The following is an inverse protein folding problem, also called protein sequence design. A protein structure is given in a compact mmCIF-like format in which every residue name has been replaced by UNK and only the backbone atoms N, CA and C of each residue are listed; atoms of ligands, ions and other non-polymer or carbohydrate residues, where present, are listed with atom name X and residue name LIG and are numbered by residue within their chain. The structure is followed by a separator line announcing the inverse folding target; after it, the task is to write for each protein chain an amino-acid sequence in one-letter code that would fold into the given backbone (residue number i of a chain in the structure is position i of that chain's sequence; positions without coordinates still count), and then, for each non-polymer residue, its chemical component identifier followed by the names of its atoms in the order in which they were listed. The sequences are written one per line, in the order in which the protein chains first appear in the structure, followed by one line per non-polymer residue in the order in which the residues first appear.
data_IF_945046204691
#
_entry.id   IF_945046204691
#
_cell.length_a   1.000
_cell.length_b   1.000
_cell.length_c   1.000
_cell.angle_alpha   90.00
_cell.angle_beta   90.00
_cell.angle_gamma   90.00
#
_symmetry.space_group_name_H-M   'P 1'
#
loop_
_entity.id
_entity.type
_entity.pdbx_description
1 polymer ?
#
# COMPACT_ATOMS: atom_id res chain seq x y z
N UNK A 1 -6.35 -17.66 25.13
CA UNK A 1 -6.57 -17.39 24.34
C UNK A 1 -5.12 -16.77 23.65
N UNK A 2 -5.53 -16.79 22.45
CA UNK A 2 -4.19 -15.64 21.76
C UNK A 2 -4.39 -14.62 21.89
N UNK A 3 -3.60 -13.87 22.55
CA UNK A 3 -3.60 -12.05 22.50
C UNK A 3 -3.80 -11.70 20.62
N UNK A 4 -5.25 -11.03 20.56
CA UNK A 4 -5.52 -9.98 19.57
C UNK A 4 -4.78 -9.31 19.36
N UNK A 5 -4.52 -9.74 17.52
CA UNK A 5 -3.50 -8.76 16.41
C UNK A 5 -4.71 -7.82 15.92
N UNK A 6 -4.50 -6.76 16.48
CA UNK A 6 -4.53 -5.27 16.00
C UNK A 6 -4.05 -4.12 15.45
N UNK A 7 -4.89 -4.02 14.34
CA UNK A 7 -4.11 -3.44 13.20
C UNK A 7 -5.05 -2.16 13.01
N UNK A 8 -4.40 -0.59 13.29
CA UNK A 8 -4.32 0.22 13.03
C UNK A 8 -4.50 0.43 11.50
N UNK A 9 -5.45 1.08 11.00
CA UNK A 9 -5.35 1.64 9.51
C UNK A 9 -6.34 2.74 8.98
N UNK A 10 -6.08 3.20 8.14
CA UNK A 10 -7.21 4.61 7.46
C UNK A 10 -8.78 3.47 7.35
N UNK A 11 -9.68 4.18 7.77
CA UNK A 11 -11.26 3.70 7.15
C UNK A 11 -11.33 3.39 5.74
N UNK A 12 -12.44 2.56 5.40
CA UNK A 12 -13.08 2.55 4.31
C UNK A 12 -13.54 3.48 3.57
N UNK A 13 -13.64 3.41 2.49
CA UNK A 13 -13.92 4.19 1.21
C UNK A 13 -14.04 3.78 -0.03
N UNK A 14 -14.77 4.07 -1.33
CA UNK A 14 -15.19 3.88 -2.66
C UNK A 14 -15.02 1.95 -2.72
N UNK A 15 -15.84 1.96 -1.86
CA UNK A 15 -16.25 0.19 -1.67
C UNK A 15 -15.00 -0.75 -1.28
N UNK A 16 -13.91 0.27 -0.98
CA UNK A 16 -12.65 -1.02 -0.20
C UNK A 16 -12.79 -0.43 1.43
N UNK A 17 -12.32 -1.52 1.84
CA UNK A 17 -12.20 -1.81 3.44
C UNK A 17 -11.33 -0.70 4.33
N UNK A 18 -10.23 -0.46 3.67
CA UNK A 18 -9.26 0.54 3.60
C UNK A 18 -8.92 1.43 2.38
N UNK A 19 -9.09 3.11 2.39
CA UNK A 19 -8.56 3.58 1.01
C UNK A 19 -6.82 3.53 0.71
N UNK A 20 -5.90 3.27 1.82
CA UNK A 20 -4.50 2.96 1.79
C UNK A 20 -4.05 1.62 1.26
N UNK A 21 -2.89 1.29 0.34
CA UNK A 21 -2.92 0.60 -0.44
C UNK A 21 -1.75 -0.77 0.74
N UNK A 22 -1.29 -0.14 1.41
CA UNK A 22 -0.36 -0.76 2.28
C UNK A 22 -1.54 -1.08 3.61
N UNK A 23 -2.40 -0.46 4.20
CA UNK A 23 -2.82 -1.22 4.43
C UNK A 23 -4.38 -2.36 4.28
N UNK A 24 -4.47 -2.45 2.62
CA UNK A 24 -4.78 -3.16 2.05
C UNK A 24 -4.44 -4.51 1.89
N UNK A 25 -2.69 -4.79 1.59
CA UNK A 25 -1.99 -5.64 1.59
C UNK A 25 -1.80 -6.52 2.95
N UNK A 26 -1.86 -5.93 4.08
CA UNK A 26 -1.64 -6.39 5.26
C UNK A 26 -2.92 -7.17 5.31
N UNK A 27 -4.06 -6.20 5.16
CA UNK A 27 -5.49 -6.77 5.22
C UNK A 27 -6.06 -8.23 4.20
N UNK A 28 -5.52 -8.39 3.33
CA UNK A 28 -5.87 -9.28 2.25
C UNK A 28 -4.58 -10.84 2.54
N UNK A 29 -3.58 -10.00 3.13
CA UNK A 29 -2.60 -10.58 3.98
C UNK A 29 -2.94 -11.91 4.96
N UNK A 30 -3.65 -11.36 5.97
CA UNK A 30 -4.38 -11.32 7.29
C UNK A 30 -5.73 -12.28 6.54
N UNK A 31 -6.06 -12.13 5.93
CA UNK A 31 -7.51 -13.10 5.23
C UNK A 31 -7.25 -14.29 4.52
N UNK A 32 -6.07 -14.19 4.30
CA UNK A 32 -6.16 -15.26 2.83
C UNK A 32 -4.81 -16.26 3.86
N UNK A 33 -4.35 -15.99 5.19
CA UNK A 33 -3.39 -16.68 6.15
C UNK A 33 -4.15 -17.18 7.24
N UNK A 34 -5.34 -16.20 7.08
CA UNK A 34 -6.48 -17.11 8.55
C UNK A 34 -5.92 -16.42 10.06
N UNK A 35 -5.31 -15.36 10.00
CA UNK A 35 -4.64 -14.74 11.00
C UNK A 35 -5.69 -13.84 11.69
N UNK A 36 -5.80 -14.15 12.83
CA UNK A 36 -7.09 -13.41 13.76
C UNK A 36 -6.72 -11.89 13.46
N UNK A 37 -7.24 -11.02 12.88
CA UNK A 37 -7.23 -9.70 12.98
C UNK A 37 -8.00 -8.92 13.21
N UNK A 38 -8.07 -8.38 14.15
CA UNK A 38 -9.36 -7.11 14.13
C UNK A 38 -8.52 -5.74 14.01
N UNK A 39 -9.28 -5.62 13.03
CA UNK A 39 -9.13 -3.94 12.64
C UNK A 39 -9.73 -2.99 13.20
N UNK A 40 -8.65 -1.71 13.53
CA UNK A 40 -9.24 -0.87 14.30
C UNK A 40 -9.17 0.97 13.32
N UNK A 41 -10.02 0.99 12.88
CA UNK A 41 -9.85 2.38 11.91
C UNK A 41 -9.55 3.76 12.96
N UNK A 42 -8.12 4.25 12.46
CA UNK A 42 -8.26 5.65 12.83
C UNK A 42 -9.04 6.61 12.69
N UNK A 43 -9.61 7.05 13.74
CA UNK A 43 -10.29 8.27 13.78
C UNK A 43 -9.81 9.73 14.18
N UNK A 44 -11.24 10.98 14.42
CA UNK A 44 -10.54 12.18 14.59
C UNK A 44 -10.14 12.06 16.20
N UNK A 45 -9.91 10.88 16.66
CA UNK A 45 -8.98 10.67 18.35
C UNK A 45 -8.00 10.49 18.22
N UNK A 46 -7.24 10.21 16.88
CA UNK A 46 -5.77 9.41 16.61
C UNK A 46 -4.89 10.95 17.51
N UNK A 47 -4.16 10.05 18.09
CA UNK A 47 -3.01 10.59 18.63
C UNK A 47 -1.25 10.13 18.28
N UNK A 48 -1.52 9.47 16.82
CA UNK A 48 -0.42 8.77 16.48
C UNK A 48 0.40 10.09 15.57
N UNK A 49 1.74 10.12 16.12
CA UNK A 49 2.89 11.15 16.30
C UNK A 49 3.37 11.25 14.75
N UNK A 50 3.18 10.35 13.73
CA UNK A 50 3.35 10.57 12.19
C UNK A 50 2.22 10.36 11.08
N UNK A 51 1.32 9.95 11.27
CA UNK A 51 -0.03 9.07 10.37
C UNK A 51 1.01 7.78 9.40
N UNK A 52 1.98 7.75 10.25
CA UNK A 52 2.65 5.94 9.56
C UNK A 52 1.79 5.15 9.43
N UNK A 53 0.60 4.88 8.90
CA UNK A 53 -0.43 3.41 9.10
C UNK A 53 -0.51 2.55 7.60
N UNK A 54 -0.39 1.31 7.94
CA UNK A 54 -0.79 0.29 9.12
C UNK A 54 0.06 0.25 10.21
N UNK A 55 -0.29 -0.38 10.98
CA UNK A 55 0.57 -0.36 12.59
C UNK A 55 -0.48 -1.20 13.12
N UNK A 56 0.18 -2.55 12.84
CA UNK A 56 -0.20 -4.09 13.87
C UNK A 56 0.24 -3.29 15.41
N UNK A 57 -0.36 -3.32 16.46
CA UNK A 57 -0.21 -3.85 17.71
C UNK A 57 -0.86 -4.92 18.56
N UNK A 58 0.47 -5.77 19.49
CA UNK A 58 -0.34 -6.83 20.02
C UNK A 58 0.20 -6.47 21.45
N UNK A 59 0.19 -7.33 22.24
CA UNK A 59 0.56 -7.17 23.77
C UNK A 59 2.15 -6.39 24.34
N UNK A 60 2.79 -7.05 23.19
CA UNK A 60 4.32 -7.11 23.88
C UNK A 60 5.22 -5.96 22.51
N UNK A 61 3.79 -5.96 21.44
CA UNK A 61 4.99 -5.33 20.21
C UNK A 61 3.97 -4.29 19.17
N UNK A 62 4.88 -3.09 18.94
CA UNK A 62 4.14 -2.34 18.00
C UNK A 62 4.69 -2.28 16.74
N UNK A 63 4.38 -2.93 15.50
CA UNK A 63 5.18 -3.16 14.03
C UNK A 63 4.51 -2.06 13.42
N UNK A 64 5.14 -1.24 12.19
CA UNK A 64 4.96 -0.42 11.64
C UNK A 64 5.42 -1.18 9.89
N UNK A 65 4.79 -0.41 9.29
CA UNK A 65 5.00 -0.79 7.79
C UNK A 65 4.86 -2.59 7.48
N UNK A 66 4.19 -2.63 6.17
CA UNK A 66 3.82 -3.47 5.74
C UNK A 66 4.52 -5.11 5.80
N UNK A 67 5.69 -4.67 5.40
CA UNK A 67 6.94 -6.14 4.63
C UNK A 67 7.20 -6.09 6.25
N UNK A 68 7.05 -5.38 7.36
CA UNK A 68 7.57 -5.54 8.69
C UNK A 68 6.26 -6.57 9.86
N UNK A 69 5.13 -6.28 9.04
CA UNK A 69 4.09 -6.74 9.38
C UNK A 69 3.94 -8.42 9.05
N UNK A 70 3.63 -7.99 7.81
CA UNK A 70 4.31 -9.42 7.07
C UNK A 70 4.63 -10.43 7.58
N UNK A 71 6.20 -9.83 7.87
CA UNK A 71 7.20 -11.09 8.33
C UNK A 71 6.78 -11.63 9.88
N UNK A 72 6.23 -10.66 10.51
CA UNK A 72 5.76 -10.54 12.17
C UNK A 72 4.91 -11.75 12.11
N UNK A 73 3.62 -11.71 11.23
CA UNK A 73 2.72 -12.62 10.79
C UNK A 73 3.07 -13.76 10.32
N UNK A 74 4.35 -14.39 9.26
CA UNK A 74 4.54 -15.27 9.34
C UNK A 74 5.70 -16.29 10.35
N UNK A 75 6.09 -15.19 11.35
CA UNK A 75 6.71 -15.32 12.41
C UNK A 75 5.84 -16.83 13.82
N UNK A 76 4.40 -15.90 13.31
CA UNK A 76 3.48 -16.25 14.44
C UNK A 76 2.79 -17.51 13.90
N UNK A 77 3.36 -18.13 12.66
CA UNK A 77 2.75 -18.82 11.70
C UNK A 77 1.19 -18.86 10.76
N UNK A 78 0.91 -17.43 10.90
CA UNK A 78 0.37 -17.05 9.85
C UNK A 78 0.95 -16.60 8.18
N UNK A 79 1.16 -17.58 7.80
CA UNK A 79 1.80 -17.46 6.06
C UNK A 79 0.74 -17.99 4.94
N UNK A 80 0.97 -17.20 4.05
CA UNK A 80 0.09 -17.59 2.90
C UNK A 80 0.75 -18.43 1.90
N UNK A 81 2.01 -17.98 1.80
CA UNK A 81 2.85 -19.09 1.13
C UNK A 81 3.34 -20.31 1.11
N UNK A 82 2.60 -20.90 2.22
CA UNK A 82 3.23 -22.41 2.92
C UNK A 82 3.87 -23.80 1.25
N UNK A 83 2.41 -23.36 0.26
CA UNK A 83 2.96 -24.52 -0.41
C UNK A 83 3.40 -23.61 -1.78
N UNK A 84 4.18 -22.81 -1.67
CA UNK A 84 5.40 -21.57 -2.92
C UNK A 84 6.32 -22.93 -2.88
N UNK A 85 6.69 -23.61 -3.77
CA UNK A 85 8.05 -23.81 -3.81
C UNK A 85 9.11 -22.89 -4.14
N UNK A 86 10.46 -23.11 -3.61
CA UNK A 86 11.51 -21.48 -3.73
C UNK A 86 11.61 -21.22 -4.94
N UNK A 87 11.36 -21.37 -6.00
CA UNK A 87 11.43 -20.87 -7.62
C UNK A 87 9.65 -19.95 -7.52
N UNK A 88 9.25 -20.27 -6.82
CA UNK A 88 7.86 -19.51 -7.02
C UNK A 88 7.88 -18.24 -6.39
N UNK A 89 8.78 -18.96 -4.79
CA UNK A 89 8.97 -17.73 -3.75
C UNK A 89 9.61 -16.91 -4.45
N UNK A 90 11.04 -17.06 -5.40
CA UNK A 90 11.64 -16.12 -5.79
C UNK A 90 11.16 -15.32 -7.11
N UNK A 91 10.21 -15.78 -7.94
CA UNK A 91 9.42 -15.58 -8.95
C UNK A 91 8.43 -14.37 -7.97
N UNK A 92 7.89 -14.50 -7.31
CA UNK A 92 7.02 -13.98 -6.58
C UNK A 92 7.68 -12.47 -5.74
N UNK A 93 8.78 -12.65 -4.98
CA UNK A 93 9.59 -11.08 -4.85
C UNK A 93 10.45 -10.33 -5.99
N UNK A 94 10.38 -10.91 -7.12
CA UNK A 94 10.70 -10.39 -8.20
C UNK A 94 9.32 -9.28 -8.97
N UNK A 95 8.10 -9.85 -8.78
CA UNK A 95 6.63 -9.39 -9.22
C UNK A 95 6.14 -8.22 -8.15
N UNK A 96 6.66 -8.45 -6.92
CA UNK A 96 6.45 -7.27 -5.93
C UNK A 96 7.65 -6.46 -5.73
N UNK A 97 8.63 -6.38 -6.27
CA UNK A 97 9.93 -5.31 -6.72
C UNK A 97 9.13 -4.76 -8.26
N UNK A 98 8.94 -5.70 -8.82
CA UNK A 98 8.58 -5.34 -10.38
C UNK A 98 7.13 -4.18 -9.98
N UNK A 99 6.45 -4.11 -9.05
CA UNK A 99 5.12 -3.78 -8.96
C UNK A 99 5.26 -2.58 -7.96
N UNK A 100 6.30 -2.55 -6.93
CA UNK A 100 6.63 -1.59 -6.44
C UNK A 100 7.84 -0.52 -7.27
N UNK A 101 8.47 -1.39 -8.08
CA UNK A 101 9.24 -0.28 -9.03
C UNK A 101 8.32 1.02 -10.23
N UNK A 102 7.07 -0.41 -10.66
CA UNK A 102 6.71 0.11 -12.44
C UNK A 102 5.33 0.63 -11.73
N UNK A 103 4.67 0.31 -11.19
CA UNK A 103 3.50 1.08 -10.89
C UNK A 103 3.13 1.40 -9.77
N UNK A 104 4.00 1.38 -8.35
CA UNK A 104 3.31 2.27 -7.58
C UNK A 104 3.67 4.06 -7.60
N UNK A 105 4.73 4.23 -8.42
CA UNK A 105 4.71 5.40 -8.46
C UNK A 105 3.41 6.14 -9.48
N UNK A 106 3.18 5.38 -10.27
CA UNK A 106 1.78 5.86 -10.82
C UNK A 106 0.37 5.90 -9.94
N UNK A 107 0.48 4.88 -9.00
CA UNK A 107 -0.52 4.73 -8.25
C UNK A 107 -0.40 5.79 -7.44
N UNK A 108 0.90 6.39 -6.71
CA UNK A 108 1.07 7.62 -5.70
C UNK A 108 0.96 8.81 -6.58
N UNK A 109 1.11 8.74 -8.19
CA UNK A 109 0.93 10.26 -9.04
C UNK A 109 -0.04 10.43 -8.69
N UNK A 110 -1.47 9.00 -9.12
CA UNK A 110 -2.64 9.60 -9.34
C UNK A 110 -3.11 10.01 -8.02
N UNK A 111 -3.09 9.06 -7.24
CA UNK A 111 -3.77 9.52 -5.43
C UNK A 111 -3.32 10.74 -5.07
N UNK A 112 -2.17 10.85 -5.41
CA UNK A 112 -1.55 12.53 -4.42
C UNK A 112 -1.02 13.70 -5.25
N UNK A 113 -0.84 13.56 -6.58
CA UNK A 113 -0.65 14.75 -7.44
C UNK A 113 -1.51 14.86 -8.58
N UNK A 114 -1.68 13.91 -8.86
CA UNK A 114 -2.84 14.52 -10.28
C UNK A 114 -3.92 15.36 -10.14
N UNK A 115 -4.18 16.73 -10.07
CA UNK A 115 -4.36 17.79 -9.45
C UNK A 115 -6.19 17.54 -9.14
N UNK A 116 -7.06 16.91 -10.07
CA UNK A 116 -7.94 16.68 -10.02
C UNK A 116 -8.53 15.65 -9.30
N UNK A 117 -7.84 14.91 -9.02
CA UNK A 117 -8.57 13.70 -7.61
C UNK A 117 -8.14 13.58 -6.90
N UNK A 118 -6.71 14.73 -6.43
CA UNK A 118 -6.07 14.82 -5.53
C UNK A 118 -7.30 16.16 -4.58
N UNK A 119 -7.95 17.19 -5.79
CA UNK A 119 -8.38 18.05 -4.67
C UNK A 119 -10.08 17.60 -4.56
N UNK A 120 -10.46 16.68 -5.59
CA UNK A 120 -12.18 16.39 -5.26
C UNK A 120 -12.52 14.80 -4.84
N UNK A 121 -11.24 14.28 -4.64
CA UNK A 121 -11.26 13.02 -4.42
C UNK A 121 -10.34 12.81 -2.14
N UNK A 122 -9.36 12.93 -2.82
CA UNK A 122 -8.21 12.13 -2.13
C UNK A 122 -8.15 12.89 -0.22
N UNK A 123 -7.84 14.68 -0.97
CA UNK A 123 -7.69 15.45 0.01
C UNK A 123 -8.74 15.46 1.06
N UNK A 124 -10.59 15.65 0.04
CA UNK A 124 -11.40 15.89 0.71
C UNK A 124 -12.06 14.73 2.17
N UNK A 125 -11.68 13.61 1.25
CA UNK A 125 -11.64 11.93 2.05
C UNK A 125 -10.69 12.28 3.38
N UNK A 126 -9.23 12.50 3.13
CA UNK A 126 -8.57 12.48 4.52
C UNK A 126 -8.93 13.57 5.26
N UNK A 127 -8.96 14.68 5.04
CA UNK A 127 -9.60 16.05 5.80
C UNK A 127 -10.56 15.97 6.42
N UNK A 128 -11.65 14.74 5.86
CA UNK A 128 -12.78 14.73 7.05
C UNK A 128 -12.08 13.77 8.40
N UNK A 129 -11.11 12.89 7.86
CA UNK A 129 -11.11 12.14 9.08
C UNK A 129 -9.73 12.14 9.96
N UNK A 130 -9.29 13.72 9.66
CA UNK A 130 -8.06 13.88 10.59
C UNK A 130 -8.73 15.19 11.42
N UNK A 131 -8.46 15.14 12.48
CA UNK A 131 -8.72 16.04 13.52
C UNK A 131 -8.20 17.44 13.36
N UNK A 132 -9.19 18.42 13.56
CA UNK A 132 -8.49 19.90 13.44
C UNK A 132 -7.72 20.15 14.36
N UNK A 133 -6.39 20.43 14.10
CA UNK A 133 -6.01 21.26 12.98
C UNK A 133 -5.02 20.50 12.01
N UNK A 134 -4.94 19.33 12.53
CA UNK A 134 -3.88 18.57 11.07
C UNK A 134 -4.94 18.24 9.99
N UNK A 135 -5.85 17.98 9.87
CA UNK A 135 -6.65 18.51 8.37
C UNK A 135 -6.20 19.09 7.79
N UNK A 136 -5.92 20.25 8.17
CA UNK A 136 -5.56 21.22 7.41
C UNK A 136 -4.19 21.52 6.91
N UNK A 137 -3.17 20.18 7.24
CA UNK A 137 -1.58 20.10 7.60
C UNK A 137 -1.45 18.49 6.58
N UNK A 138 -1.59 17.69 7.40
CA UNK A 138 -1.23 16.40 6.84
C UNK A 138 -1.94 15.54 5.32
N UNK A 139 -2.77 16.09 4.85
CA UNK A 139 -3.32 15.89 3.54
C UNK A 139 -2.00 16.65 2.41
N UNK A 140 -1.56 17.64 2.95
CA UNK A 140 -0.67 18.60 1.95
C UNK A 140 0.85 17.89 2.05
N UNK A 141 0.99 17.66 3.48
CA UNK A 141 2.09 16.58 3.65
C UNK A 141 2.40 15.40 3.03
N UNK A 142 1.52 14.53 3.23
CA UNK A 142 1.28 13.19 2.23
C UNK A 142 1.54 13.28 1.13
N UNK A 143 0.80 14.51 0.06
CA UNK A 143 0.89 14.62 -1.37
C UNK A 143 2.03 15.07 -1.54
N UNK A 144 3.09 15.97 -0.48
CA UNK A 144 4.42 16.47 -1.13
C UNK A 144 5.62 15.50 -0.85
N UNK A 145 5.05 14.20 0.75
CA UNK A 145 5.93 12.82 0.38
C UNK A 145 5.78 12.28 -0.76
N UNK A 146 4.58 12.08 -1.17
CA UNK A 146 4.32 11.31 -2.69
C UNK A 146 5.01 11.71 -4.29
N UNK A 147 5.17 12.95 -3.72
CA UNK A 147 6.09 13.86 -4.92
C UNK A 147 7.46 13.95 -5.17
N UNK A 148 7.92 13.79 -3.46
CA UNK A 148 9.61 13.84 -3.65
C UNK A 148 9.62 12.24 -3.91
N UNK A 149 8.78 11.20 -3.73
CA UNK A 149 8.93 10.16 -3.65
C UNK A 149 9.69 9.88 -4.78
N UNK A 150 8.41 9.86 -5.90
CA UNK A 150 8.18 10.09 -7.75
C UNK A 150 9.73 10.69 -7.82
N UNK A 151 10.02 11.79 -7.61
CA UNK A 151 10.99 12.84 -8.24
C UNK A 151 12.15 12.01 -7.96
N UNK A 152 12.41 11.47 -6.48
CA UNK A 152 13.51 11.11 -6.60
C UNK A 152 13.84 9.67 -7.00
N UNK A 153 13.05 8.24 -7.12
CA UNK A 153 13.34 7.27 -8.05
C UNK A 153 12.91 7.53 -9.57
N UNK A 154 12.35 8.56 -10.13
CA UNK A 154 11.93 8.79 -11.71
C UNK A 154 12.39 10.12 -12.13
N UNK A 155 12.69 10.57 -11.34
CA UNK A 155 13.33 12.24 -12.21
C UNK A 155 15.12 12.25 -11.88
N UNK A 156 15.13 10.89 -12.71
CA UNK A 156 16.85 10.97 -13.12
C UNK A 156 17.18 11.59 -14.55
N UNK A 157 18.08 12.15 -14.88
CA UNK A 157 18.73 12.60 -16.29
C UNK A 157 17.87 11.81 -17.29
N UNK A 158 17.38 12.14 -18.45
CA UNK A 158 17.38 13.01 -18.88
C UNK A 158 16.00 13.71 -18.84
N UNK A 159 15.48 13.59 -17.97
CA UNK A 159 13.88 13.90 -17.26
C UNK A 159 14.02 15.42 -16.77
N UNK A 160 13.33 16.58 -17.51
CA UNK A 160 14.21 17.90 -16.81
C UNK A 160 12.69 18.07 -16.50
N UNK A 161 11.79 17.86 -17.09
CA UNK A 161 10.29 17.94 -17.08
C UNK A 161 9.14 16.96 -15.97
N UNK A 162 8.32 17.88 -15.27
CA UNK A 162 7.60 16.58 -14.46
C UNK A 162 6.62 16.24 -15.34
N UNK A 163 6.32 16.74 -16.55
CA UNK A 163 5.56 16.35 -17.72
C UNK A 163 6.16 14.44 -18.02
N UNK A 164 7.65 15.19 -18.39
CA UNK A 164 8.00 13.82 -19.08
C UNK A 164 7.97 12.20 -17.64
N UNK A 165 8.09 13.12 -16.61
CA UNK A 165 8.14 11.93 -15.43
C UNK A 165 7.17 11.56 -15.61
N UNK A 166 5.98 11.87 -15.67
CA UNK A 166 4.40 11.52 -15.42
C UNK A 166 4.36 10.48 -16.65
N UNK A 167 4.79 11.11 -18.08
CA UNK A 167 4.28 10.17 -19.02
C UNK A 167 4.86 8.85 -18.87
N UNK A 168 6.50 9.02 -18.77
CA UNK A 168 7.28 7.69 -18.39
C UNK A 168 6.29 6.70 -17.07
N UNK A 169 5.73 7.30 -16.39
CA UNK A 169 5.49 6.31 -14.79
C UNK A 169 4.28 5.92 -15.40
N UNK A 170 3.43 6.03 -15.96
CA UNK A 170 2.60 6.02 -16.45
C UNK A 170 2.44 4.89 -18.00
N UNK A 171 3.29 5.09 -18.71
CA UNK A 171 3.88 4.26 -19.56
C UNK A 171 4.81 2.49 -18.79
N UNK A 172 5.57 2.85 -17.81
CA UNK A 172 6.09 2.15 -17.05
C UNK A 172 4.97 1.08 -16.28
N UNK A 173 3.85 1.58 -16.01
CA UNK A 173 2.84 0.95 -14.99
C UNK A 173 1.73 0.07 -16.20
N UNK A 174 1.86 0.77 -17.32
CA UNK A 174 0.90 0.27 -18.50
C UNK A 174 1.79 -1.19 -18.94
N UNK A 175 3.09 -0.97 -18.93
CA UNK A 175 4.07 -2.11 -18.95
C UNK A 175 3.32 -3.37 -18.05
N UNK A 176 4.09 -2.70 -17.17
CA UNK A 176 4.06 -3.74 -15.52
C UNK A 176 2.53 -4.73 -15.64
N UNK A 177 1.43 -4.07 -15.50
CA UNK A 177 0.01 -4.41 -15.98
C UNK A 177 -0.04 -5.27 -16.71
N UNK A 178 0.11 -5.20 -18.15
CA UNK A 178 0.53 -6.63 -19.21
C UNK A 178 1.77 -7.19 -18.84
N UNK A 179 2.55 -7.09 -18.16
CA UNK A 179 3.49 -8.52 -18.06
C UNK A 179 2.98 -9.38 -17.14
N UNK A 180 2.20 -8.64 -15.70
CA UNK A 180 1.68 -8.98 -14.59
C UNK A 180 -0.01 -9.97 -15.65
N UNK A 181 -0.63 -9.41 -16.66
CA UNK A 181 -1.34 -9.68 -17.16
C UNK A 181 -1.12 -11.17 -17.92
N UNK A 182 -0.35 -10.88 -18.68
CA UNK A 182 0.37 -12.11 -19.68
C UNK A 182 0.91 -13.13 -18.70
N UNK A 183 1.54 -12.49 -17.22
CA UNK A 183 1.87 -13.92 -16.54
C UNK A 183 0.17 -14.64 -16.09
N UNK A 184 -0.83 -14.14 -15.88
CA UNK A 184 -1.93 -14.28 -15.15
C UNK A 184 -2.86 -15.56 -16.33
N UNK A 185 -2.63 -14.69 -17.83
CA UNK A 185 -2.90 -15.76 -19.00
C UNK A 185 -5.01 -15.76 -18.70
N UNK A 186 -5.26 -17.06 -18.27
CA UNK A 186 -6.26 -17.87 -18.21
C UNK A 186 -6.50 -18.58 -16.75
N UNK A 187 -5.68 -18.56 -16.16
CA UNK A 187 -5.88 -19.20 -14.97
C UNK A 187 -6.04 -17.95 -13.55
N UNK A 188 -6.94 -18.61 -12.87
CA UNK A 188 -7.19 -17.92 -11.75
C UNK A 188 -6.18 -17.20 -10.62
N UNK A 189 -4.56 -18.02 -10.70
CA UNK A 189 -3.94 -17.43 -9.80
C UNK A 189 -2.54 -17.39 -10.69
N UNK A 190 -1.70 -16.87 -10.44
CA UNK A 190 -0.25 -16.33 -10.93
C UNK A 190 0.56 -17.47 -10.86
N UNK A 191 0.29 -18.41 -10.60
CA UNK A 191 0.75 -20.19 -10.26
C UNK A 191 0.16 -21.04 -10.45
N UNK A 192 -1.06 -20.80 -10.65
CA UNK A 192 -2.02 -22.00 -10.97
C UNK A 192 -3.03 -21.84 -10.47
N UNK A 193 -4.22 -23.20 -10.08
CA UNK A 193 -5.09 -22.78 -9.32
C UNK A 193 -5.19 -22.82 -7.72
N UNK A 194 -4.40 -23.13 -7.53
CA UNK A 194 -3.97 -22.93 -5.90
C UNK A 194 -3.25 -21.91 -5.65
#
# INVERSE_FOLDING_TARGET
MAAPLELSCWGGGWGLPSVHSESLVVMAYAKFSGAPLKVNVIDNTWRGSRGDVPILTTEDNIVSQPAKILNFLRKQKYNADYELSAKQGADTLAYIALIEEKLLPAVLHTFWVESDNYLTVTKPWFASRIPFPLSLILPGRMSKGALNRILLTRGEPPLYHLREVEAQIYRDAKECLNLLSNRLGKSQFFFGDT
#
